data_IF_210096671142
#
_entry.id   IF_210096671142
#
_cell.length_a   1.000
_cell.length_b   1.000
_cell.length_c   1.000
_cell.angle_alpha   90.00
_cell.angle_beta   90.00
_cell.angle_gamma   90.00
#
_symmetry.space_group_name_H-M   'P 1'
#
loop_
_entity.id
_entity.type
_entity.pdbx_description
1 polymer ?
#
# COMPACT_ATOMS: atom_id res chain seq x y z
N UNK A 1 -11.87 -33.96 -15.92
CA UNK A 1 -13.77 -33.69 -15.53
C UNK A 1 -13.34 -32.33 -14.67
N UNK A 2 -13.88 -31.06 -15.51
CA UNK A 2 -14.79 -30.29 -16.57
C UNK A 2 -13.92 -29.28 -16.44
N UNK A 3 -13.51 -28.47 -17.52
CA UNK A 3 -14.67 -27.84 -18.56
C UNK A 3 -15.70 -26.87 -17.70
N UNK A 4 -15.48 -25.87 -17.79
CA UNK A 4 -15.76 -24.89 -19.68
C UNK A 4 -15.51 -23.40 -18.76
N UNK A 5 -15.37 -22.51 -19.20
CA UNK A 5 -14.92 -22.12 -21.09
C UNK A 5 -14.58 -20.58 -20.99
N UNK A 6 -13.94 -20.29 -22.11
CA UNK A 6 -14.13 -18.75 -22.78
C UNK A 6 -14.80 -18.08 -22.77
N UNK A 7 -15.06 -16.70 -22.64
CA UNK A 7 -15.83 -15.20 -23.41
C UNK A 7 -14.98 -14.35 -23.51
N UNK A 8 -14.79 -14.28 -24.99
CA UNK A 8 -14.42 -13.15 -25.34
C UNK A 8 -15.27 -12.26 -25.54
N UNK A 9 -15.15 -10.98 -25.30
CA UNK A 9 -15.89 -9.66 -25.65
C UNK A 9 -14.90 -8.62 -27.06
N UNK A 10 -15.20 -8.40 -27.94
CA UNK A 10 -14.15 -7.30 -29.00
C UNK A 10 -15.35 -6.12 -29.29
N UNK A 11 -14.40 -5.61 -29.89
CA UNK A 11 -14.41 -3.70 -29.44
C UNK A 11 -15.94 -3.02 -31.24
N UNK A 12 -16.07 -2.28 -30.82
CA UNK A 12 -17.13 -1.90 -31.78
C UNK A 12 -15.96 -0.44 -31.83
N UNK A 13 -15.54 -0.11 -33.39
CA UNK A 13 -14.93 0.99 -33.66
C UNK A 13 -15.84 1.83 -34.16
N UNK A 14 -15.00 3.45 -34.76
CA UNK A 14 -15.79 4.43 -35.20
C UNK A 14 -15.97 5.69 -33.77
N UNK A 15 -15.05 7.10 -34.25
CA UNK A 15 -14.39 7.71 -34.82
C UNK A 15 -13.55 8.48 -34.89
N UNK A 16 -12.56 9.26 -35.58
CA UNK A 16 -12.04 10.65 -36.03
C UNK A 16 -12.15 11.53 -36.72
N UNK A 17 -12.05 12.70 -36.50
CA UNK A 17 -11.16 13.45 -35.70
C UNK A 17 -11.51 14.81 -35.35
N UNK A 18 -10.13 15.62 -34.30
CA UNK A 18 -10.09 16.65 -33.76
C UNK A 18 -10.24 17.54 -32.69
N UNK A 19 -9.82 18.45 -31.65
CA UNK A 19 -8.16 18.76 -32.28
C UNK A 19 -7.97 19.50 -30.41
N UNK A 20 -6.34 19.46 -30.93
CA UNK A 20 -5.65 20.57 -29.69
C UNK A 20 -5.69 20.08 -27.93
N UNK A 21 -4.73 19.50 -27.49
CA UNK A 21 -4.29 20.00 -26.82
C UNK A 21 -4.23 20.51 -25.33
N UNK A 22 -4.37 19.66 -23.95
CA UNK A 22 -4.04 20.11 -22.58
C UNK A 22 -3.77 18.28 -22.10
N UNK A 23 -2.71 17.90 -22.05
CA UNK A 23 -2.02 16.87 -21.43
C UNK A 23 -2.25 17.13 -19.78
N UNK A 24 -3.06 16.87 -19.03
CA UNK A 24 -3.19 16.86 -17.41
C UNK A 24 -3.05 15.65 -17.16
N UNK A 25 -1.46 15.33 -17.47
CA UNK A 25 -0.94 14.08 -16.86
C UNK A 25 -1.35 13.80 -14.79
N UNK A 26 -2.27 13.18 -14.95
CA UNK A 26 -2.44 12.43 -13.95
C UNK A 26 -1.56 11.80 -13.25
N UNK A 27 -0.41 11.58 -12.04
CA UNK A 27 0.38 10.69 -11.75
C UNK A 27 -0.02 9.57 -11.68
N UNK A 28 0.13 8.74 -12.25
CA UNK A 28 0.21 7.07 -12.06
C UNK A 28 0.16 6.50 -10.96
N UNK A 29 -0.30 5.91 -9.95
CA UNK A 29 0.38 4.82 -8.85
C UNK A 29 0.98 3.65 -9.57
N UNK A 30 1.92 3.04 -9.64
CA UNK A 30 2.20 1.74 -10.07
C UNK A 30 2.81 0.93 -9.07
N UNK A 31 2.19 -0.49 -8.53
CA UNK A 31 1.88 -1.17 -7.94
C UNK A 31 3.07 -2.56 -8.69
N UNK A 32 4.49 -2.78 -8.57
CA UNK A 32 5.01 -4.04 -9.20
C UNK A 32 4.98 -4.71 -8.32
N UNK A 33 4.95 -6.15 -8.28
CA UNK A 33 5.00 -7.72 -7.80
C UNK A 33 6.15 -8.66 -8.63
N UNK A 34 7.49 -8.46 -8.10
CA UNK A 34 8.24 -9.25 -8.81
C UNK A 34 8.30 -10.72 -8.09
N UNK A 35 7.76 -11.79 -9.04
CA UNK A 35 7.97 -13.21 -8.70
C UNK A 35 9.00 -13.61 -9.68
N UNK A 36 9.62 -14.91 -9.24
CA UNK A 36 10.80 -15.21 -10.02
C UNK A 36 10.18 -16.38 -10.75
N UNK A 37 10.36 -16.51 -12.13
CA UNK A 37 10.05 -17.79 -12.71
C UNK A 37 11.28 -17.72 -13.64
N UNK A 38 11.74 -19.08 -14.15
CA UNK A 38 12.51 -20.17 -14.05
C UNK A 38 12.87 -19.28 -16.04
N UNK A 39 13.98 -19.16 -16.42
CA UNK A 39 14.25 -18.40 -17.64
C UNK A 39 14.60 -19.69 -18.55
N UNK A 40 14.23 -19.38 -19.74
CA UNK A 40 14.67 -20.41 -20.81
C UNK A 40 14.94 -18.93 -22.35
N UNK A 41 16.38 -18.89 -22.10
CA UNK A 41 17.30 -18.25 -23.39
C UNK A 41 16.40 -17.42 -24.31
N UNK A 42 16.77 -15.86 -24.81
CA UNK A 42 17.06 -14.89 -25.94
C UNK A 42 16.27 -15.59 -26.98
N UNK A 43 15.30 -14.34 -26.94
CA UNK A 43 14.65 -13.79 -28.01
C UNK A 43 14.82 -11.97 -27.88
N UNK A 44 14.90 -11.35 -28.64
CA UNK A 44 15.87 -9.88 -28.57
C UNK A 44 14.16 -9.11 -28.45
N UNK A 45 14.01 -9.07 -26.99
CA UNK A 45 12.37 -8.01 -27.35
C UNK A 45 13.33 -6.38 -27.01
N UNK A 46 13.05 -6.05 -27.90
CA UNK A 46 13.46 -4.46 -28.17
C UNK A 46 12.87 -3.36 -26.94
N UNK A 47 12.71 -3.37 -25.96
CA UNK A 47 12.34 -2.14 -24.94
C UNK A 47 12.48 -0.87 -25.23
N UNK A 48 11.94 -0.99 -26.50
CA UNK A 48 11.11 0.72 -26.53
C UNK A 48 10.21 1.01 -25.56
N UNK A 49 10.87 1.34 -24.26
CA UNK A 49 9.86 1.89 -23.24
C UNK A 49 10.89 2.59 -22.59
N UNK A 50 11.47 3.90 -23.09
CA UNK A 50 11.94 4.55 -22.05
C UNK A 50 11.03 5.30 -20.42
N UNK A 51 11.95 4.43 -19.85
CA UNK A 51 11.49 4.18 -18.28
C UNK A 51 12.40 5.66 -17.90
N UNK A 52 11.54 6.66 -18.47
CA UNK A 52 12.19 7.95 -18.23
C UNK A 52 12.39 8.59 -16.10
N UNK A 53 13.70 8.43 -16.45
CA UNK A 53 14.70 9.66 -15.66
C UNK A 53 14.12 9.05 -14.33
N UNK A 54 14.91 7.88 -13.40
CA UNK A 54 15.37 7.69 -12.21
C UNK A 54 14.13 8.39 -10.93
N UNK A 55 13.16 8.68 -11.23
CA UNK A 55 12.07 9.11 -11.05
C UNK A 55 11.34 8.48 -9.80
N UNK A 56 12.13 9.69 -8.42
CA UNK A 56 12.07 8.45 -6.92
C UNK A 56 10.40 8.59 -6.83
N UNK A 57 9.39 7.70 -6.43
CA UNK A 57 8.31 8.10 -6.29
C UNK A 57 7.59 8.33 -4.86
N UNK A 58 7.00 9.52 -4.65
CA UNK A 58 6.06 9.72 -3.70
C UNK A 58 5.49 8.64 -3.14
N UNK A 59 5.95 8.64 -1.65
CA UNK A 59 4.93 7.56 -1.07
C UNK A 59 4.68 7.71 0.04
N UNK A 60 2.80 7.81 -0.31
CA UNK A 60 1.70 8.07 1.02
C UNK A 60 1.13 7.05 1.19
N UNK A 61 1.26 7.27 2.61
CA UNK A 61 0.79 5.47 3.90
C UNK A 61 -1.04 6.36 4.15
N UNK A 62 -1.73 5.70 3.95
CA UNK A 62 -3.36 6.20 5.08
C UNK A 62 -3.27 4.63 5.84
N UNK A 63 -3.70 5.20 7.15
CA UNK A 63 -3.68 4.07 7.78
C UNK A 63 -4.80 4.97 8.97
N UNK A 64 -6.10 3.69 8.20
CA UNK A 64 -7.07 4.31 9.25
C UNK A 64 -6.60 4.00 11.01
N UNK A 65 -7.65 3.86 11.96
CA UNK A 65 -7.80 3.95 13.17
C UNK A 65 -9.14 3.14 13.45
N UNK A 66 -9.09 1.54 13.98
CA UNK A 66 -10.13 0.94 14.12
C UNK A 66 -11.20 0.66 13.33
N UNK A 67 -10.69 0.75 11.79
CA UNK A 67 -11.02 0.64 10.57
C UNK A 67 -11.69 -1.02 10.71
N UNK A 68 -12.52 -1.79 10.15
CA UNK A 68 -12.59 -3.50 9.97
C UNK A 68 -12.61 -3.35 8.98
N UNK A 69 -12.62 -4.72 8.46
CA UNK A 69 -12.06 -5.42 6.60
C UNK A 69 -13.66 -5.41 6.43
N UNK A 70 -14.64 -5.88 6.96
CA UNK A 70 -16.44 -5.61 6.91
C UNK A 70 -16.67 -4.32 6.49
N UNK A 71 -15.69 -3.13 7.12
CA UNK A 71 -16.56 -1.96 6.82
C UNK A 71 -16.44 -0.95 5.35
N UNK A 72 -15.54 -1.84 4.25
CA UNK A 72 -15.60 -1.13 3.38
C UNK A 72 -16.71 -1.94 1.88
N UNK A 73 -16.76 -1.32 0.91
CA UNK A 73 -17.68 -1.96 -0.17
C UNK A 73 -16.57 -3.21 -0.78
N UNK A 74 -15.71 -2.49 -1.22
CA UNK A 74 -15.01 -3.32 -1.51
C UNK A 74 -14.65 -4.64 -1.21
N UNK A 75 -14.93 -4.91 -0.03
CA UNK A 75 -14.56 -6.46 0.94
C UNK A 75 -16.01 -6.77 1.12
N UNK A 76 -17.21 -6.50 0.99
CA UNK A 76 -18.51 -7.13 0.40
C UNK A 76 -19.39 -5.94 1.26
N UNK A 77 -18.99 -4.53 2.05
CA UNK A 77 -19.85 -4.18 2.81
C UNK A 77 -21.19 -3.48 1.87
N UNK A 78 -22.43 -3.61 2.34
CA UNK A 78 -23.78 -3.00 1.62
C UNK A 78 -24.49 -1.82 2.34
N UNK A 79 -23.94 -1.69 3.52
CA UNK A 79 -24.68 -0.45 4.11
C UNK A 79 -23.88 0.78 4.01
N UNK A 80 -22.56 0.52 4.47
CA UNK A 80 -21.70 1.96 4.04
C UNK A 80 -21.46 2.47 2.38
N UNK A 81 -21.10 3.18 2.28
CA UNK A 81 -20.54 3.94 0.56
C UNK A 81 -19.26 4.40 1.14
N UNK A 82 -18.24 3.73 -0.10
CA UNK A 82 -16.50 4.03 0.26
C UNK A 82 -16.14 4.57 -1.29
N UNK A 83 -16.69 5.14 -2.01
CA UNK A 83 -16.34 4.90 -3.45
C UNK A 83 -15.13 5.58 -3.64
N UNK A 84 -14.29 6.37 -2.87
CA UNK A 84 -13.07 6.46 -2.98
C UNK A 84 -12.18 5.43 -3.06
N UNK A 85 -12.20 4.55 -1.57
CA UNK A 85 -11.31 3.63 -1.48
C UNK A 85 -11.79 2.46 -2.48
N UNK A 86 -12.77 2.69 -2.97
CA UNK A 86 -13.53 1.12 -4.07
C UNK A 86 -12.85 1.52 -5.10
N UNK A 87 -12.55 2.97 -5.20
CA UNK A 87 -11.93 2.96 -6.69
C UNK A 87 -10.54 2.85 -6.41
N UNK A 88 -9.52 3.11 -5.68
CA UNK A 88 -8.30 3.12 -5.31
C UNK A 88 -8.35 1.31 -5.19
N UNK A 89 -8.95 0.58 -4.94
CA UNK A 89 -9.18 -0.97 -4.74
C UNK A 89 -9.01 -1.57 -6.31
N UNK A 90 -10.48 -0.95 -6.94
CA UNK A 90 -10.15 -1.41 -8.31
C UNK A 90 -9.13 -1.16 -9.42
N UNK A 91 -8.29 0.58 -8.80
CA UNK A 91 -7.29 0.70 -9.62
C UNK A 91 -5.83 0.69 -9.48
N UNK A 92 -5.69 -0.84 -8.54
CA UNK A 92 -4.92 -1.25 -7.22
C UNK A 92 -4.79 -2.47 -7.34
N UNK A 93 -4.32 -2.83 -5.66
CA UNK A 93 -4.34 -3.89 -5.49
C UNK A 93 -5.24 -4.38 -4.34
N UNK A 94 -5.93 -5.10 -3.99
CA UNK A 94 -7.07 -5.46 -3.05
C UNK A 94 -6.34 -7.01 -2.33
N UNK A 95 -5.57 -6.56 -1.00
CA UNK A 95 -5.13 -7.61 -0.20
C UNK A 95 -5.89 -8.30 0.50
N UNK A 96 -6.91 -9.49 0.73
CA UNK A 96 -7.55 -10.53 1.02
C UNK A 96 -6.95 -10.65 2.30
N UNK A 97 -5.93 -10.45 2.55
CA UNK A 97 -5.22 -11.64 3.63
C UNK A 97 -4.20 -10.17 4.16
N UNK A 98 -4.66 -9.11 4.26
CA UNK A 98 -3.52 -8.30 5.55
C UNK A 98 -3.39 -8.19 6.75
N UNK A 99 -2.68 -8.50 7.35
CA UNK A 99 -2.90 -9.10 9.06
C UNK A 99 -1.94 -7.76 9.83
N UNK A 100 -2.46 -7.27 10.82
CA UNK A 100 -2.04 -5.99 11.77
C UNK A 100 -0.93 -7.23 12.78
N UNK A 101 0.28 -6.83 13.12
CA UNK A 101 1.13 -7.60 13.91
C UNK A 101 0.71 -7.42 15.49
N UNK A 102 -0.10 -6.67 15.63
CA UNK A 102 -0.91 -6.63 16.84
C UNK A 102 -2.44 -5.98 17.11
N UNK A 103 -3.10 -6.38 17.53
CA UNK A 103 -4.61 -5.86 17.96
C UNK A 103 -5.10 -4.95 18.96
N UNK A 104 -4.26 -4.03 18.79
CA UNK A 104 -3.97 -2.73 19.60
C UNK A 104 -3.20 -1.29 18.67
N UNK A 105 -3.82 -0.72 18.90
CA UNK A 105 -3.26 1.12 18.25
C UNK A 105 -1.84 0.85 18.39
N UNK A 106 -1.24 1.20 19.85
CA UNK A 106 0.22 1.35 19.48
C UNK A 106 1.07 0.24 19.69
N UNK A 107 0.87 -1.13 19.64
CA UNK A 107 1.65 -2.40 19.30
C UNK A 107 1.77 -2.09 17.86
N UNK A 108 0.85 -2.09 17.06
CA UNK A 108 0.29 -2.16 15.77
C UNK A 108 1.35 -0.92 14.85
N UNK A 109 0.90 0.27 15.25
CA UNK A 109 2.00 1.41 14.98
C UNK A 109 3.11 1.26 14.83
N UNK A 110 3.45 0.83 15.68
CA UNK A 110 4.70 0.67 16.33
C UNK A 110 5.61 -0.59 15.52
N UNK A 111 4.84 -1.83 15.13
CA UNK A 111 5.81 -2.76 14.37
C UNK A 111 5.61 -1.96 12.79
N UNK A 112 4.64 -1.48 12.35
CA UNK A 112 4.37 -0.87 11.31
C UNK A 112 5.09 -0.03 10.74
N UNK A 113 5.88 0.92 11.69
CA UNK A 113 6.81 2.36 11.53
C UNK A 113 8.34 1.55 11.49
N UNK A 114 8.95 0.25 12.25
CA UNK A 114 10.33 -0.66 12.46
C UNK A 114 10.33 -1.35 11.56
N UNK A 115 8.74 -2.13 10.66
CA UNK A 115 9.60 -3.42 10.43
C UNK A 115 9.10 -4.58 11.02
N UNK A 116 9.21 -4.40 12.50
CA UNK A 116 9.29 -5.26 13.46
C UNK A 116 8.65 -5.68 14.64
N UNK A 117 8.60 -7.37 14.86
CA UNK A 117 7.14 -7.47 15.91
C UNK A 117 6.78 -6.79 17.20
N UNK A 118 5.94 -6.20 17.83
CA UNK A 118 6.25 -5.46 18.83
C UNK A 118 6.90 -5.74 20.07
N UNK A 119 6.93 -7.02 20.32
CA UNK A 119 8.11 -7.24 21.72
C UNK A 119 9.60 -7.40 21.14
N UNK A 120 9.90 -7.01 20.07
CA UNK A 120 11.25 -6.45 19.37
C UNK A 120 11.73 -5.17 19.53
N UNK A 121 10.96 -4.60 19.57
CA UNK A 121 10.55 -2.98 19.72
C UNK A 121 10.40 -2.28 21.33
N UNK A 122 9.96 -3.51 22.07
CA UNK A 122 9.18 -3.53 23.48
C UNK A 122 8.20 -2.82 23.89
N UNK A 123 7.31 -2.74 22.65
CA UNK A 123 6.09 -2.03 22.40
C UNK A 123 4.97 -3.03 22.30
N UNK A 124 5.04 -4.50 23.35
CA UNK A 124 4.10 -4.64 23.65
C UNK A 124 4.60 -5.57 25.27
N UNK A 125 3.08 -5.50 26.13
CA UNK A 125 3.70 -5.95 27.01
C UNK A 125 1.92 -6.07 27.66
N UNK A 126 2.07 -7.48 28.54
CA UNK A 126 0.95 -8.41 29.14
C UNK A 126 0.59 -7.71 30.57
N UNK A 127 1.68 -6.82 31.20
CA UNK A 127 1.39 -6.67 32.48
C UNK A 127 2.25 -5.03 32.95
N UNK A 128 2.23 -4.28 31.62
CA UNK A 128 2.83 -2.70 32.10
C UNK A 128 2.08 -2.03 30.92
N UNK A 129 1.18 -0.81 31.93
CA UNK A 129 0.76 -0.27 30.89
C UNK A 129 1.50 0.83 30.40
N UNK A 130 2.42 1.05 31.13
CA UNK A 130 3.52 2.44 30.30
C UNK A 130 4.34 1.95 28.89
N UNK A 131 3.73 0.55 28.65
CA UNK A 131 4.37 0.49 26.95
C UNK A 131 3.37 0.60 25.70
N UNK A 132 1.89 0.64 26.13
CA UNK A 132 1.28 0.49 25.32
C UNK A 132 0.89 2.08 25.42
N UNK A 133 0.45 3.28 24.58
CA UNK A 133 0.46 4.47 24.87
C UNK A 133 -1.20 4.90 25.33
N UNK A 134 -1.52 4.44 26.59
CA UNK A 134 -2.95 4.80 27.41
C UNK A 134 -3.08 6.22 27.61
N UNK A 135 -2.30 6.89 27.81
CA UNK A 135 -2.26 8.17 28.26
C UNK A 135 -1.24 9.16 27.79
N UNK A 136 -1.61 10.21 27.27
CA UNK A 136 -0.47 11.40 26.83
C UNK A 136 1.28 12.02 28.23
N UNK A 137 0.81 11.47 29.13
CA UNK A 137 1.75 12.51 30.36
C UNK A 137 2.45 10.70 30.48
N UNK A 138 2.48 9.67 30.04
CA UNK A 138 2.55 8.28 30.61
C UNK A 138 4.55 8.38 29.25
N UNK A 139 5.21 7.80 30.48
CA UNK A 139 6.54 8.10 30.44
C UNK A 139 7.40 7.02 28.84
N UNK A 140 6.82 5.94 28.43
CA UNK A 140 6.82 5.55 27.38
C UNK A 140 6.44 5.72 26.31
N UNK A 141 7.62 5.04 25.16
CA UNK A 141 7.60 5.00 23.85
C UNK A 141 8.57 4.33 22.77
N UNK A 142 8.03 4.59 21.36
CA UNK A 142 8.76 4.03 20.70
C UNK A 142 10.63 3.91 21.34
N UNK A 143 11.39 2.96 21.61
CA UNK A 143 12.54 3.41 21.77
C UNK A 143 13.69 4.11 20.66
N UNK A 144 14.72 4.92 20.94
CA UNK A 144 15.24 6.05 20.08
C UNK A 144 16.40 5.48 19.47
N UNK A 145 16.57 4.10 19.91
CA UNK A 145 17.29 3.32 19.22
C UNK A 145 16.43 2.27 17.47
N UNK A 146 15.02 2.60 18.23
CA UNK A 146 14.81 1.70 17.02
C UNK A 146 14.34 2.99 15.53
N UNK A 147 14.99 2.07 14.18
CA UNK A 147 14.81 2.29 13.13
C UNK A 147 13.26 2.93 12.70
N UNK A 148 12.84 3.61 12.14
CA UNK A 148 11.41 3.95 11.35
C UNK A 148 11.79 4.00 9.72
N UNK A 149 10.94 3.33 8.95
CA UNK A 149 11.08 3.37 7.17
C UNK A 149 10.78 4.85 6.81
N UNK A 150 10.44 5.77 8.17
CA UNK A 150 10.06 7.18 7.56
C UNK A 150 11.84 7.74 7.87
N UNK A 151 12.39 7.44 8.49
CA UNK A 151 14.08 7.89 8.92
C UNK A 151 15.08 7.00 7.92
N UNK A 152 14.34 6.07 7.45
CA UNK A 152 14.96 5.63 6.43
C UNK A 152 15.10 5.95 5.33
N UNK A 153 13.78 6.56 4.84
CA UNK A 153 13.65 7.48 3.60
C UNK A 153 14.16 9.07 3.81
N UNK A 154 14.10 9.35 5.37
CA UNK A 154 14.92 10.80 5.30
C UNK A 154 16.38 10.66 4.61
N UNK A 155 17.12 9.30 5.43
CA UNK A 155 18.38 9.29 4.45
C UNK A 155 18.08 9.49 3.74
N UNK A 156 17.72 8.87 2.19
CA UNK A 156 17.80 8.59 1.00
C UNK A 156 17.70 10.10 0.30
N UNK A 157 16.84 11.29 0.99
CA UNK A 157 16.33 11.81 0.88
C UNK A 157 15.24 12.53 0.33
N UNK A 158 14.21 11.86 0.73
CA UNK A 158 12.63 12.06 0.99
C UNK A 158 12.42 13.40 2.28
N UNK A 159 11.25 14.21 1.56
CA UNK A 159 10.79 14.58 2.40
C UNK A 159 9.63 14.12 3.14
N UNK A 160 9.56 13.67 4.73
CA UNK A 160 8.70 12.80 5.47
C UNK A 160 7.79 13.37 6.11
N UNK A 161 6.18 13.43 6.12
CA UNK A 161 5.36 14.10 7.05
C UNK A 161 4.60 13.38 7.66
N UNK A 162 3.85 13.59 8.94
CA UNK A 162 3.72 12.73 9.70
C UNK A 162 1.67 13.65 10.00
N UNK A 163 0.46 13.43 9.41
CA UNK A 163 -0.68 13.72 9.91
C UNK A 163 -1.36 13.09 10.71
#
# INVERSE_FOLDING_TARGET
MASWSLKIAEIPQHSSPDSHSSLSRHPQVRVAMAVPVPVPVLSSWGHSGDVGQNSRPNIVVLMADDLGVGDLCCYGNKSVSTPNIDRLAHEGVLLTQHLSAASMCTPSRAAFLTGRYPIRSGMASANNMYRSLTWLASSGGLPPNETTFATLLQHRGYRTGLI
#
